data_IF_455032584932
#
_entry.id   IF_455032584932
#
_cell.length_a   1.000
_cell.length_b   1.000
_cell.length_c   1.000
_cell.angle_alpha   90.00
_cell.angle_beta   90.00
_cell.angle_gamma   90.00
#
_symmetry.space_group_name_H-M   'P 1'
#
loop_
_entity.id
_entity.type
_entity.pdbx_description
1 polymer ?
#
# COMPACT_ATOMS: atom_id res chain seq x y z
N UNK A 1 -20.88 -12.79 32.71
CA UNK A 1 -19.28 -12.77 32.90
C UNK A 1 -18.45 -12.15 32.02
N UNK A 2 -17.85 -11.42 32.15
CA UNK A 2 -16.98 -10.66 30.73
C UNK A 2 -16.16 -11.46 30.06
N UNK A 3 -16.47 -11.69 28.97
CA UNK A 3 -15.36 -12.89 28.15
C UNK A 3 -13.98 -12.27 27.97
N UNK A 4 -12.84 -12.75 28.72
CA UNK A 4 -11.98 -11.99 28.50
C UNK A 4 -11.24 -12.53 26.91
N UNK A 5 -11.34 -11.41 26.25
CA UNK A 5 -10.66 -11.50 25.08
C UNK A 5 -9.60 -11.95 24.88
N UNK A 6 -9.32 -13.56 24.02
CA UNK A 6 -7.97 -13.84 23.60
C UNK A 6 -7.10 -13.10 23.06
N UNK A 7 -5.62 -13.35 23.52
CA UNK A 7 -4.53 -12.60 22.43
C UNK A 7 -4.91 -12.44 21.20
N UNK A 8 -5.42 -13.40 20.59
CA UNK A 8 -5.73 -13.80 19.05
C UNK A 8 -6.94 -13.17 19.10
N UNK A 9 -7.97 -12.20 19.25
CA UNK A 9 -8.82 -11.67 18.85
C UNK A 9 -8.06 -10.11 18.47
N UNK A 10 -7.48 -9.76 18.51
CA UNK A 10 -6.60 -8.88 17.60
C UNK A 10 -5.82 -9.87 16.88
N UNK A 11 -5.96 -9.48 15.29
CA UNK A 11 -5.00 -9.67 14.20
C UNK A 11 -3.70 -8.43 14.85
N UNK A 12 -2.79 -9.28 14.86
CA UNK A 12 -1.26 -8.10 14.62
C UNK A 12 -1.26 -7.17 13.80
N UNK A 13 -2.01 -7.48 12.97
CA UNK A 13 -2.11 -6.58 11.44
C UNK A 13 -3.47 -5.77 11.32
N UNK A 14 -4.42 -6.00 12.67
CA UNK A 14 -5.42 -5.45 12.57
C UNK A 14 -5.88 -4.18 13.45
N UNK A 15 -4.67 -3.72 13.74
CA UNK A 15 -5.14 -2.05 14.94
C UNK A 15 -5.28 -0.94 13.81
N UNK A 16 -6.30 -0.06 13.71
CA UNK A 16 -6.86 0.41 12.64
C UNK A 16 -5.93 1.73 12.72
N UNK A 17 -5.56 1.67 14.47
CA UNK A 17 -4.54 3.02 13.92
C UNK A 17 -3.25 2.89 13.62
N UNK A 18 -2.40 1.96 13.81
CA UNK A 18 -1.09 1.26 12.91
C UNK A 18 -1.65 1.55 11.33
N UNK A 19 -2.88 0.81 10.95
CA UNK A 19 -3.25 0.84 9.22
C UNK A 19 -3.39 1.79 8.81
N UNK A 20 -3.77 2.84 9.59
CA UNK A 20 -3.85 4.42 9.45
C UNK A 20 -2.83 5.34 9.19
N UNK A 21 -1.79 5.16 10.15
CA UNK A 21 -0.77 5.61 9.95
C UNK A 21 0.15 6.16 8.68
N UNK A 22 0.39 4.98 8.58
CA UNK A 22 1.41 4.85 7.04
C UNK A 22 0.22 4.45 5.58
N UNK A 23 -0.46 5.79 5.17
CA UNK A 23 -0.92 4.91 3.87
C UNK A 23 -0.49 6.06 3.27
N UNK A 24 -0.49 5.39 1.27
CA UNK A 24 0.56 6.02 0.15
C UNK A 24 -1.27 6.06 -0.64
N UNK A 25 -1.25 7.16 -1.08
CA UNK A 25 -2.27 7.75 -2.11
C UNK A 25 -1.75 7.31 -3.16
N UNK A 26 -2.64 6.02 -4.19
CA UNK A 26 -2.50 6.06 -5.42
C UNK A 26 -3.51 6.78 -6.60
N UNK A 27 -3.70 7.10 -7.65
CA UNK A 27 -4.20 7.69 -8.61
C UNK A 27 -4.29 7.17 -9.76
N UNK A 28 -5.12 6.76 -10.67
CA UNK A 28 -5.39 5.47 -11.71
C UNK A 28 -5.35 6.86 -12.83
N UNK A 29 -4.24 6.62 -13.81
CA UNK A 29 -3.57 7.78 -14.93
C UNK A 29 -5.03 7.96 -16.02
N UNK A 30 -5.94 6.73 -16.02
CA UNK A 30 -7.04 6.99 -17.17
C UNK A 30 -8.40 7.46 -16.59
N UNK A 31 -9.18 6.80 -15.68
CA UNK A 31 -10.07 7.37 -14.84
C UNK A 31 -10.17 8.42 -13.48
N UNK A 32 -8.97 8.86 -13.43
CA UNK A 32 -8.60 9.45 -12.09
C UNK A 32 -9.26 9.10 -10.75
N UNK A 33 -9.51 8.07 -10.40
CA UNK A 33 -10.11 7.23 -9.48
C UNK A 33 -8.78 7.39 -8.44
N UNK A 34 -8.76 7.44 -7.14
CA UNK A 34 -8.06 7.74 -6.21
C UNK A 34 -8.54 6.57 -4.58
N UNK A 35 -7.11 5.74 -4.40
CA UNK A 35 -7.26 5.22 -3.25
C UNK A 35 -6.20 5.10 -2.58
N UNK A 36 -6.37 5.21 -1.23
CA UNK A 36 -5.35 5.04 -0.40
C UNK A 36 -4.97 3.93 0.34
N UNK A 37 -3.87 3.66 -0.15
CA UNK A 37 -3.01 2.05 -0.24
C UNK A 37 -2.32 2.19 1.07
N UNK A 38 -2.69 0.94 2.02
CA UNK A 38 -1.59 0.68 3.43
C UNK A 38 -0.06 0.68 3.23
N UNK A 39 0.37 1.36 4.18
CA UNK A 39 2.27 0.88 3.80
C UNK A 39 2.39 0.24 3.82
N UNK A 40 1.92 -1.01 4.42
CA UNK A 40 2.46 -2.44 4.67
C UNK A 40 2.44 -3.29 3.32
N UNK A 41 1.56 -2.84 2.49
CA UNK A 41 1.54 -3.43 1.18
C UNK A 41 2.52 -2.59 0.38
N UNK A 42 2.98 -1.65 0.46
CA UNK A 42 4.14 -0.75 -0.06
C UNK A 42 5.22 -1.50 0.53
N UNK A 43 5.54 -1.71 1.73
CA UNK A 43 6.57 -2.12 1.93
C UNK A 43 6.82 -4.07 1.65
N UNK A 44 5.96 -4.83 1.40
CA UNK A 44 5.61 -5.78 0.96
C UNK A 44 6.40 -5.39 -0.43
N UNK A 45 5.94 -4.82 -1.69
CA UNK A 45 6.86 -4.79 -2.98
C UNK A 45 7.91 -4.69 -3.00
N UNK A 46 8.49 -3.25 -1.94
CA UNK A 46 10.09 -3.22 -1.51
C UNK A 46 10.82 -4.06 -0.97
N UNK A 47 10.31 -5.13 -0.22
CA UNK A 47 10.64 -6.21 -0.10
C UNK A 47 11.26 -7.71 -0.86
N UNK A 48 10.26 -7.44 -1.80
CA UNK A 48 10.66 -8.21 -2.78
C UNK A 48 11.53 -7.24 -4.43
N UNK A 49 11.83 -6.42 -4.43
CA UNK A 49 12.76 -6.07 -4.83
C UNK A 49 14.08 -6.53 -4.55
N UNK A 50 13.90 -6.29 -3.06
CA UNK A 50 15.22 -6.64 -2.70
C UNK A 50 15.92 -8.37 -2.46
N UNK A 51 14.78 -8.97 -2.88
CA UNK A 51 15.13 -10.19 -3.26
C UNK A 51 15.35 -10.60 -4.69
N UNK A 52 14.89 -10.13 -5.81
CA UNK A 52 15.22 -9.84 -6.78
C UNK A 52 15.66 -8.72 -7.95
N UNK A 53 16.81 -8.34 -7.78
CA UNK A 53 17.77 -7.78 -8.50
C UNK A 53 17.35 -7.19 -9.98
N UNK A 54 16.88 -8.31 -10.87
CA UNK A 54 16.22 -8.14 -12.14
C UNK A 54 14.94 -7.46 -12.04
N UNK A 55 13.68 -7.92 -11.17
CA UNK A 55 12.77 -7.06 -10.74
C UNK A 55 13.03 -6.05 -10.45
N UNK A 56 14.01 -5.59 -9.38
CA UNK A 56 14.09 -3.99 -8.98
C UNK A 56 14.35 -2.76 -10.09
N UNK A 57 15.53 -3.61 -11.43
CA UNK A 57 15.79 -2.42 -12.14
C UNK A 57 14.26 -2.13 -12.99
N UNK A 58 13.51 -2.78 -13.03
CA UNK A 58 12.00 -2.38 -13.64
C UNK A 58 11.50 -1.00 -13.20
N UNK A 59 11.65 -1.00 -11.61
CA UNK A 59 10.85 -0.22 -11.05
C UNK A 59 12.02 0.80 -10.28
N UNK A 60 11.69 1.76 -11.36
CA UNK A 60 12.88 3.51 -10.64
C UNK A 60 12.12 3.67 -9.43
N UNK A 61 11.12 3.89 -9.23
CA UNK A 61 10.24 4.49 -7.94
C UNK A 61 9.97 3.71 -7.15
N UNK A 62 10.61 2.66 -6.86
CA UNK A 62 10.18 1.52 -5.99
C UNK A 62 8.85 1.38 -5.56
N UNK A 63 8.13 1.84 -6.18
CA UNK A 63 6.35 1.40 -5.76
C UNK A 63 5.71 0.37 -6.51
N UNK A 64 4.61 -0.07 -6.11
CA UNK A 64 3.94 -1.28 -6.32
C UNK A 64 3.16 -0.20 -7.77
N UNK A 65 2.82 -1.02 -8.92
CA UNK A 65 1.97 -0.63 -9.91
C UNK A 65 0.72 -1.44 -9.41
N UNK A 66 -0.44 -0.48 -9.34
CA UNK A 66 -1.85 -1.69 -8.71
C UNK A 66 -2.99 -0.65 -10.24
N UNK A 67 -3.52 -2.21 -10.05
CA UNK A 67 -4.40 -2.28 -10.80
C UNK A 67 -6.07 -1.31 -10.62
N UNK A 68 -6.66 -0.18 -11.15
CA UNK A 68 -7.67 0.30 -10.83
C UNK A 68 -8.60 -0.98 -10.97
N UNK A 69 -9.68 -0.30 -9.80
CA UNK A 69 -11.11 -1.26 -10.18
C UNK A 69 -12.30 -0.50 -10.71
N UNK A 70 -12.11 0.33 -11.32
CA UNK A 70 -13.18 1.44 -12.10
C UNK A 70 -12.79 0.91 -13.39
N UNK A 71 -11.71 0.93 -13.78
CA UNK A 71 -11.24 1.03 -15.62
C UNK A 71 -10.33 0.04 -15.48
N UNK A 72 -9.97 -0.80 -14.64
CA UNK A 72 -8.67 -2.01 -15.04
C UNK A 72 -7.21 -1.35 -15.59
N UNK A 73 -7.34 0.14 -15.09
CA UNK A 73 -6.12 1.21 -15.54
C UNK A 73 -5.23 1.11 -14.85
N UNK A 74 -3.83 1.40 -14.85
CA UNK A 74 -3.01 1.72 -14.48
C UNK A 74 -3.15 2.76 -12.90
N UNK A 75 -3.22 2.15 -11.50
CA UNK A 75 -3.25 3.12 -10.70
C UNK A 75 -1.50 3.23 -10.38
N UNK A 76 -0.91 5.09 -10.20
CA UNK A 76 0.33 4.93 -9.97
C UNK A 76 0.40 5.92 -8.42
N UNK A 77 1.20 5.94 -7.89
CA UNK A 77 1.64 6.76 -6.34
C UNK A 77 1.62 7.91 -7.28
N UNK A 78 0.64 9.08 -6.22
CA UNK A 78 0.27 10.03 -6.23
C UNK A 78 1.37 10.81 -5.21
N UNK A 79 2.56 11.36 -5.94
CA UNK A 79 3.57 12.04 -5.11
C UNK A 79 2.53 13.59 -5.13
N UNK A 80 1.62 13.67 -4.41
CA UNK A 80 1.46 15.01 -3.68
C UNK A 80 2.60 15.58 -3.21
N UNK A 81 3.72 16.19 -3.83
CA UNK A 81 4.34 17.04 -2.83
C UNK A 81 4.68 16.88 -1.51
N UNK A 82 5.38 15.67 -1.04
CA UNK A 82 6.21 16.10 -0.17
C UNK A 82 7.50 17.42 -0.19
N UNK A 83 6.34 18.66 -0.17
CA UNK A 83 7.06 20.45 -0.31
C UNK A 83 7.82 20.16 1.21
N UNK A 84 9.27 20.05 1.16
CA UNK A 84 9.69 20.57 2.07
C UNK A 84 9.56 19.94 3.93
#
# INVERSE_FOLDING_TARGET
>A
MPRKKSLYDTIPFDDPEEIKRDVCRFRCRDCAYEEDVPGYVVEEFIWWEDMDKEYAKTKPDRMPTLICPECEGTLVFKRETVDT
#
